data_IF_408082423181
#
_entry.id   IF_408082423181
#
_cell.length_a   1.000
_cell.length_b   1.000
_cell.length_c   1.000
_cell.angle_alpha   90.00
_cell.angle_beta   90.00
_cell.angle_gamma   90.00
#
_symmetry.space_group_name_H-M   'P 1'
#
loop_
_entity.id
_entity.type
_entity.pdbx_description
1 polymer ?
#
# COMPACT_ATOMS: atom_id res chain seq x y z
N UNK A 1 -1.18 -13.90 9.34
CA UNK A 1 -0.94 -13.50 7.70
C UNK A 1 -1.08 -13.72 6.92
N UNK A 2 -1.59 -13.26 5.71
CA UNK A 2 -2.54 -13.37 4.61
C UNK A 2 -1.69 -13.87 3.22
N UNK A 3 -2.25 -14.60 2.85
CA UNK A 3 -1.19 -15.05 1.56
C UNK A 3 -2.30 -15.04 0.51
N UNK A 4 -1.91 -14.24 -0.49
CA UNK A 4 -2.70 -14.55 -2.03
C UNK A 4 -2.11 -15.72 -3.07
N UNK A 5 -2.53 -16.34 -3.41
CA UNK A 5 -2.56 -17.57 -4.55
C UNK A 5 -3.53 -17.03 -5.37
N UNK A 6 -2.22 -16.87 -7.10
CA UNK A 6 -3.00 -16.21 -8.42
C UNK A 6 -2.58 -17.52 -9.03
N UNK A 7 -3.52 -17.87 -10.11
CA UNK A 7 -2.81 -18.74 -11.50
C UNK A 7 -3.98 -18.07 -12.51
N UNK A 8 -3.23 -18.61 -13.87
CA UNK A 8 -3.96 -18.23 -14.94
C UNK A 8 -3.37 -18.89 -15.87
N UNK A 9 -4.04 -19.02 -17.48
CA UNK A 9 -3.47 -19.42 -18.52
C UNK A 9 -2.51 -18.94 -19.36
N UNK A 10 -1.86 -18.02 -18.61
CA UNK A 10 -1.24 -16.96 -19.79
C UNK A 10 -0.23 -16.51 -18.24
N UNK A 11 1.24 -16.22 -18.77
CA UNK A 11 1.97 -15.85 -17.89
C UNK A 11 1.70 -14.20 -17.53
N UNK A 12 1.84 -14.18 -16.14
CA UNK A 12 1.41 -12.96 -15.82
C UNK A 12 2.63 -12.28 -14.98
N UNK A 13 4.70 -13.16 -14.87
CA UNK A 13 5.21 -12.31 -14.31
C UNK A 13 5.80 -11.49 -14.64
N UNK A 14 6.62 -10.57 -14.30
CA UNK A 14 7.10 -9.43 -14.67
C UNK A 14 6.17 -8.31 -15.53
N UNK A 15 5.06 -8.51 -15.58
CA UNK A 15 3.78 -8.30 -16.07
C UNK A 15 2.70 -7.30 -14.88
N UNK A 16 2.86 -5.56 -15.73
CA UNK A 16 1.72 -4.61 -14.65
C UNK A 16 0.94 -4.93 -14.81
N UNK A 17 0.18 -5.95 -14.02
CA UNK A 17 -1.17 -5.85 -14.09
C UNK A 17 -1.85 -5.42 -13.40
N UNK A 18 -2.91 -4.01 -12.71
CA UNK A 18 -3.84 -3.57 -11.93
C UNK A 18 -4.94 -4.23 -11.65
N UNK A 19 -5.57 -5.15 -13.12
CA UNK A 19 -7.12 -5.72 -12.56
C UNK A 19 -6.16 -7.51 -12.56
N UNK A 20 -7.57 -8.11 -11.43
CA UNK A 20 -8.51 -7.28 -11.14
C UNK A 20 -8.21 -6.43 -9.47
N UNK A 21 -9.01 -5.25 -9.47
CA UNK A 21 -8.88 -4.08 -8.48
C UNK A 21 -9.89 -4.77 -6.78
N UNK A 22 -9.97 -4.55 -6.11
CA UNK A 22 -10.70 -5.04 -5.11
C UNK A 22 -10.34 -4.05 -3.71
N UNK A 23 -11.57 -2.84 -3.56
CA UNK A 23 -11.36 -1.80 -2.60
C UNK A 23 -12.49 -2.79 -1.44
N UNK A 24 -11.84 -1.80 -0.61
CA UNK A 24 -13.07 -2.17 0.85
C UNK A 24 -12.61 -0.72 1.67
N UNK A 25 -14.15 0.31 2.12
CA UNK A 25 -13.71 1.50 2.14
C UNK A 25 -14.35 1.49 4.02
N UNK A 26 -13.71 1.76 4.96
CA UNK A 26 -14.54 2.14 6.17
C UNK A 26 -15.92 3.31 5.84
N UNK A 27 -16.68 3.16 6.76
CA UNK A 27 -17.63 4.65 6.48
C UNK A 27 -17.60 5.04 7.56
N UNK A 28 -16.88 4.80 8.48
CA UNK A 28 -16.61 5.98 9.80
C UNK A 28 -15.97 7.21 9.14
N UNK A 29 -16.10 8.10 10.33
CA UNK A 29 -15.76 9.52 10.02
C UNK A 29 -13.92 9.82 10.49
N UNK A 30 -13.33 10.07 9.62
CA UNK A 30 -12.09 10.72 10.52
C UNK A 30 -12.10 11.50 11.09
N UNK A 31 -11.53 11.84 12.51
CA UNK A 31 -11.98 13.06 13.28
C UNK A 31 -11.17 14.01 13.00
N UNK A 32 -9.78 14.24 13.05
CA UNK A 32 -8.73 15.34 12.84
C UNK A 32 -8.43 15.06 11.13
N UNK A 33 -9.10 15.52 10.29
CA UNK A 33 -8.92 15.40 8.86
C UNK A 33 -8.04 16.50 8.50
N UNK A 34 -7.52 17.27 9.49
CA UNK A 34 -7.01 18.83 9.04
C UNK A 34 -5.34 17.83 9.13
N UNK A 35 -5.24 17.34 10.23
CA UNK A 35 -3.91 16.81 10.93
C UNK A 35 -3.61 15.18 9.93
N UNK A 36 -4.82 14.82 9.70
CA UNK A 36 -4.43 13.72 8.83
C UNK A 36 -4.42 13.93 7.29
N UNK A 37 -5.06 14.97 6.96
CA UNK A 37 -4.21 15.66 5.62
C UNK A 37 -3.10 16.26 5.56
N UNK A 38 -2.16 16.58 6.62
CA UNK A 38 -1.08 16.80 7.23
C UNK A 38 0.32 15.93 6.83
N UNK A 39 -0.33 14.84 7.87
CA UNK A 39 0.48 13.59 7.72
C UNK A 39 0.71 12.59 6.87
N UNK A 40 -0.28 12.29 6.14
CA UNK A 40 -1.01 11.52 5.01
C UNK A 40 0.18 11.69 3.73
N UNK A 41 0.32 12.80 3.19
CA UNK A 41 1.41 12.29 1.99
C UNK A 41 2.84 11.77 2.29
N UNK A 42 3.40 12.39 3.37
CA UNK A 42 4.91 12.42 3.65
C UNK A 42 4.65 10.50 4.12
N UNK A 43 3.65 10.28 5.04
CA UNK A 43 3.60 8.98 5.07
C UNK A 43 3.85 7.87 4.63
N UNK A 44 2.68 8.13 3.19
CA UNK A 44 2.41 7.42 2.09
C UNK A 44 3.81 7.06 1.39
N UNK A 45 4.29 8.47 1.02
CA UNK A 45 5.43 8.31 0.52
C UNK A 45 6.65 7.44 0.99
N UNK A 46 7.13 7.42 2.19
CA UNK A 46 7.82 6.32 3.03
C UNK A 46 7.46 5.26 3.00
N UNK A 47 5.90 4.71 2.52
CA UNK A 47 5.74 3.53 2.68
C UNK A 47 5.96 2.97 0.95
N UNK A 48 5.39 3.79 0.27
CA UNK A 48 5.72 3.50 -1.38
C UNK A 48 7.02 3.16 -1.40
N UNK A 49 8.41 4.07 -0.74
CA UNK A 49 9.63 3.45 -1.07
C UNK A 49 10.20 2.66 -0.33
N UNK A 50 9.50 2.37 0.48
CA UNK A 50 10.09 1.25 1.76
C UNK A 50 9.45 -0.23 1.16
N UNK A 51 8.21 -0.13 0.74
CA UNK A 51 7.35 -1.30 -0.06
C UNK A 51 7.98 -1.52 -1.24
N UNK A 52 8.30 -0.76 -2.25
CA UNK A 52 8.91 -1.12 -3.51
C UNK A 52 10.96 -1.65 -3.37
N UNK A 53 11.32 -1.37 -2.45
CA UNK A 53 12.37 -1.76 -2.10
C UNK A 53 12.29 -3.07 -1.05
N UNK A 54 11.44 -3.42 -0.49
CA UNK A 54 11.56 -4.39 0.49
C UNK A 54 10.68 -5.42 -0.12
N UNK A 55 9.74 -4.77 -1.20
CA UNK A 55 7.89 -5.82 -1.32
C UNK A 55 7.41 -5.92 -0.22
N UNK A 56 7.32 -5.35 0.48
CA UNK A 56 6.85 -5.33 2.19
C UNK A 56 6.91 -3.89 2.81
N UNK A 57 5.95 -3.26 3.65
CA UNK A 57 6.56 -2.26 4.50
C UNK A 57 4.93 -2.45 5.28
N UNK A 58 5.34 -2.16 6.56
CA UNK A 58 4.32 -2.10 7.31
C UNK A 58 4.65 -0.60 8.62
N UNK A 59 3.97 0.36 8.59
CA UNK A 59 4.47 1.23 9.54
C UNK A 59 2.95 1.84 10.26
N UNK A 60 3.67 2.86 11.23
CA UNK A 60 2.22 3.89 12.30
C UNK A 60 3.01 4.62 12.01
N UNK A 61 1.94 5.87 11.65
CA UNK A 61 2.15 7.20 11.80
C UNK A 61 2.63 7.79 13.44
N UNK A 62 3.17 8.91 13.23
CA UNK A 62 2.99 9.60 14.80
C UNK A 62 1.58 9.99 15.39
N UNK A 63 1.68 9.99 16.13
CA UNK A 63 0.13 10.24 17.23
C UNK A 63 -0.43 11.94 16.78
N UNK A 64 -1.50 11.91 16.20
CA UNK A 64 -2.85 12.94 15.83
C UNK A 64 -3.50 12.73 16.11
N UNK A 65 -4.01 13.82 17.51
CA UNK A 65 -4.36 14.08 18.97
C UNK A 65 -4.45 12.60 19.39
N UNK A 66 -5.67 11.70 19.22
CA UNK A 66 -5.78 10.60 20.03
C UNK A 66 -5.57 8.83 18.69
N UNK A 67 -5.29 9.10 18.04
CA UNK A 67 -5.54 8.30 16.53
C UNK A 67 -3.95 8.28 15.79
N UNK A 68 -3.74 7.02 15.62
CA UNK A 68 -2.72 6.59 14.31
C UNK A 68 -3.51 5.81 12.96
N UNK A 69 -2.36 6.65 12.24
CA UNK A 69 -2.75 6.13 10.65
C UNK A 69 -2.21 4.53 10.65
N UNK A 70 -2.41 3.28 10.24
CA UNK A 70 -1.83 1.85 10.45
C UNK A 70 -1.50 1.92 8.64
N UNK A 71 -0.31 1.82 8.32
CA UNK A 71 -0.62 1.07 6.87
C UNK A 71 -0.12 -0.29 6.54
N UNK A 72 -0.32 -0.52 5.51
CA UNK A 72 0.50 -2.02 4.98
C UNK A 72 0.37 -2.05 3.41
N UNK A 73 1.67 -2.24 3.11
CA UNK A 73 1.50 -2.10 1.14
C UNK A 73 2.94 -3.78 0.94
N UNK A 74 2.56 -4.39 -0.27
CA UNK A 74 2.84 -5.73 -0.61
C UNK A 74 2.97 -5.50 -1.82
N UNK A 75 4.15 -6.26 -2.50
CA UNK A 75 4.01 -6.16 -3.77
C UNK A 75 4.47 -7.74 -4.13
N UNK A 76 3.87 -8.37 -5.59
CA UNK A 76 3.45 -9.56 -5.65
C UNK A 76 5.31 -10.14 -5.93
N UNK A 77 5.71 -10.90 -5.25
CA UNK A 77 6.92 -11.87 -6.17
C UNK A 77 7.09 -11.59 -7.33
N UNK A 78 8.27 -11.72 -7.60
CA UNK A 78 8.79 -11.95 -9.48
C UNK A 78 8.36 -9.98 -9.93
N UNK A 79 8.01 -8.88 -9.41
CA UNK A 79 7.87 -8.14 -10.15
C UNK A 79 9.48 -7.30 -10.44
N UNK A 80 9.51 -6.22 -11.15
CA UNK A 80 10.85 -5.66 -10.94
C UNK A 80 10.14 -3.95 -9.47
N UNK A 81 11.50 -3.68 -9.14
CA UNK A 81 11.12 -2.53 -7.92
C UNK A 81 10.37 -1.73 -8.63
N UNK A 82 10.92 -1.10 -10.23
CA UNK A 82 10.32 0.03 -10.69
C UNK A 82 8.50 -0.45 -10.58
N UNK A 83 8.29 -1.51 -11.32
CA UNK A 83 7.42 -1.74 -11.52
C UNK A 83 6.23 -1.94 -10.27
N UNK A 84 6.74 -2.23 -8.93
CA UNK A 84 6.35 -2.21 -7.84
C UNK A 84 5.65 -0.86 -7.22
N UNK A 85 6.95 0.01 -7.60
CA UNK A 85 6.86 1.16 -6.86
C UNK A 85 5.32 2.14 -7.80
N UNK A 86 5.62 1.83 -9.29
CA UNK A 86 4.29 2.45 -10.27
C UNK A 86 3.16 1.44 -9.50
N UNK A 87 2.87 0.41 -9.24
CA UNK A 87 2.07 -0.03 -8.64
C UNK A 87 1.37 0.21 -7.14
N UNK A 88 2.10 0.81 -6.55
CA UNK A 88 1.98 1.61 -4.95
C UNK A 88 1.34 2.86 -5.24
N UNK A 89 1.67 3.41 -6.22
CA UNK A 89 1.04 5.02 -6.60
C UNK A 89 0.12 5.07 -6.96
#
# INVERSE_FOLDING_TARGET
MICLVRYSDRSFFDSLEQEPEITVCNSEKIGDVTEFNRIWPDFMEDMFIAASSRRYAAKVSPLMGFQRIYALMQCIPGSSSISCDACLR
#
